data_IF_564432583407
#
_entry.id   IF_564432583407
#
_cell.length_a   1.000
_cell.length_b   1.000
_cell.length_c   1.000
_cell.angle_alpha   90.00
_cell.angle_beta   90.00
_cell.angle_gamma   90.00
#
_symmetry.space_group_name_H-M   'P 1'
#
loop_
_entity.id
_entity.type
_entity.pdbx_description
1 polymer ?
#
# COMPACT_ATOMS: atom_id res chain seq x y z
N UNK A 1 21.34 24.70 -4.89
CA UNK A 1 20.11 24.52 -4.38
C UNK A 1 19.89 22.93 -4.32
N UNK A 2 18.47 22.91 -3.35
CA UNK A 2 18.38 21.42 -3.57
C UNK A 2 18.26 20.87 -4.73
N UNK A 3 17.52 21.43 -5.53
CA UNK A 3 16.81 21.00 -7.20
C UNK A 3 18.61 20.58 -7.67
N UNK A 4 19.73 21.50 -7.18
CA UNK A 4 20.94 20.49 -8.30
C UNK A 4 21.45 19.20 -7.18
N UNK A 5 21.46 19.23 -6.11
CA UNK A 5 21.86 18.06 -5.57
C UNK A 5 20.86 16.92 -5.93
N UNK A 6 19.12 17.18 -6.44
CA UNK A 6 18.27 16.18 -6.86
C UNK A 6 18.92 15.74 -7.93
N UNK A 7 19.08 17.08 -8.99
CA UNK A 7 19.44 16.44 -10.29
C UNK A 7 20.63 15.46 -10.31
N UNK A 8 21.67 16.36 -9.43
CA UNK A 8 23.07 15.27 -9.50
C UNK A 8 22.53 13.99 -9.32
N UNK A 9 21.83 13.63 -8.27
CA UNK A 9 21.57 12.34 -7.84
C UNK A 9 20.74 11.66 -9.03
N UNK A 10 19.94 12.10 -9.68
CA UNK A 10 19.08 11.34 -10.42
C UNK A 10 20.01 10.89 -11.84
N UNK A 11 21.11 11.60 -12.05
CA UNK A 11 22.09 11.51 -13.08
C UNK A 11 23.09 10.08 -12.31
N UNK A 12 23.30 10.17 -11.01
CA UNK A 12 24.21 8.98 -10.86
C UNK A 12 23.38 7.95 -9.68
N UNK A 13 22.05 8.16 -9.17
CA UNK A 13 21.16 6.75 -8.85
C UNK A 13 21.19 5.36 -9.99
N UNK A 14 21.31 4.26 -9.88
CA UNK A 14 20.99 2.91 -10.64
C UNK A 14 19.95 3.41 -11.15
N UNK A 15 18.70 3.88 -10.03
CA UNK A 15 17.34 4.07 -10.67
C UNK A 15 16.94 5.70 -10.79
N UNK A 16 17.51 6.14 -12.09
CA UNK A 16 17.39 7.83 -11.84
C UNK A 16 16.42 8.70 -11.51
N UNK A 17 14.64 7.71 -11.65
CA UNK A 17 14.14 8.36 -11.07
C UNK A 17 13.79 8.16 -9.75
N UNK A 18 14.30 7.57 -8.98
CA UNK A 18 13.96 7.83 -7.24
C UNK A 18 14.21 8.95 -6.17
N UNK A 19 15.59 9.91 -6.61
CA UNK A 19 15.86 10.53 -6.22
C UNK A 19 15.10 12.39 -6.59
N UNK A 20 14.24 11.68 -7.37
CA UNK A 20 13.25 12.84 -7.73
C UNK A 20 11.70 13.04 -6.44
N UNK A 21 11.49 11.87 -6.06
CA UNK A 21 10.57 12.21 -5.34
C UNK A 21 10.57 12.15 -4.12
N UNK A 22 9.65 12.11 -3.15
CA UNK A 22 9.36 11.60 -1.69
C UNK A 22 8.33 10.73 -1.87
N UNK A 23 8.59 9.72 -1.19
CA UNK A 23 7.81 8.46 -1.02
C UNK A 23 6.98 8.04 0.14
N UNK A 24 5.57 8.14 0.14
CA UNK A 24 4.77 7.41 1.36
C UNK A 24 3.70 6.50 0.90
N UNK A 25 4.27 4.90 1.81
CA UNK A 25 4.20 3.68 1.10
C UNK A 25 2.74 3.66 2.29
N UNK A 26 1.88 3.18 2.00
CA UNK A 26 0.38 2.66 2.54
C UNK A 26 -0.35 1.55 2.26
N UNK A 27 -1.40 0.64 3.18
CA UNK A 27 -2.47 0.50 2.62
C UNK A 27 -3.91 1.23 1.98
N UNK A 28 -4.61 0.98 0.67
CA UNK A 28 -5.52 0.82 0.36
C UNK A 28 -6.62 1.96 0.96
N UNK A 29 -6.62 1.31 2.17
CA UNK A 29 -8.11 1.97 2.80
C UNK A 29 -7.33 3.35 3.48
N UNK A 30 -6.02 3.29 3.87
CA UNK A 30 -5.52 4.78 4.46
C UNK A 30 -5.46 5.24 3.11
N UNK A 31 -4.87 5.60 2.11
CA UNK A 31 -4.81 6.01 0.77
C UNK A 31 -6.24 6.34 0.28
N UNK A 32 -7.21 5.87 0.29
CA UNK A 32 -8.82 6.50 0.16
C UNK A 32 -8.80 7.46 1.39
N UNK A 33 -8.41 7.44 2.78
CA UNK A 33 -8.61 8.41 3.96
C UNK A 33 -7.80 9.81 3.36
N UNK A 34 -6.54 9.39 3.03
CA UNK A 34 -5.41 10.50 3.05
C UNK A 34 -6.28 11.54 1.79
N UNK A 35 -6.09 10.62 0.64
CA UNK A 35 -6.84 11.60 -0.59
C UNK A 35 -8.36 11.86 -0.13
N UNK A 36 -8.70 11.65 0.30
CA UNK A 36 -10.38 11.93 1.02
C UNK A 36 -10.65 13.20 1.46
N UNK A 37 -9.48 13.02 2.70
CA UNK A 37 -8.81 14.37 3.52
C UNK A 37 -8.06 15.53 3.03
N UNK A 38 -7.47 15.16 1.77
CA UNK A 38 -6.21 16.16 1.36
C UNK A 38 -5.21 16.29 2.51
N UNK A 39 -5.02 15.34 3.47
CA UNK A 39 -4.21 15.40 4.20
C UNK A 39 -3.51 13.93 4.92
N UNK A 40 -2.21 14.13 5.15
CA UNK A 40 -1.40 12.59 5.56
C UNK A 40 -0.93 13.25 6.83
N UNK A 41 -1.81 12.51 7.95
CA UNK A 41 -1.35 12.86 9.45
C UNK A 41 -0.10 12.27 9.90
N UNK A 42 0.57 12.70 10.99
CA UNK A 42 0.90 11.71 11.93
C UNK A 42 0.66 10.26 12.31
N UNK A 43 1.14 9.68 12.59
CA UNK A 43 0.56 8.40 13.40
C UNK A 43 -0.49 8.36 14.92
N UNK A 44 0.15 9.53 15.39
CA UNK A 44 -0.88 10.46 16.79
C UNK A 44 -1.78 10.93 15.90
N UNK A 45 -1.90 11.70 15.25
CA UNK A 45 -3.11 12.21 15.12
C UNK A 45 -3.91 11.38 13.96
N UNK A 46 -3.45 10.66 13.25
CA UNK A 46 -3.96 9.45 12.48
C UNK A 46 -5.10 8.24 13.46
N UNK A 47 -4.34 8.00 14.60
CA UNK A 47 -5.12 7.35 15.63
C UNK A 47 -6.40 8.23 16.90
N UNK A 48 -5.62 9.52 16.74
CA UNK A 48 -6.45 10.08 17.78
C UNK A 48 -8.33 10.51 16.84
N UNK A 49 -7.76 10.72 15.62
CA UNK A 49 -8.70 11.01 14.64
C UNK A 49 -9.44 9.80 13.84
N UNK A 50 -8.94 8.77 14.00
CA UNK A 50 -9.51 6.94 13.79
C UNK A 50 -9.76 6.98 12.13
N UNK A 51 -8.80 7.81 11.57
CA UNK A 51 -8.08 7.81 10.31
C UNK A 51 -7.51 6.42 9.49
N UNK A 52 -7.00 5.76 10.15
CA UNK A 52 -5.85 5.04 10.23
C UNK A 52 -6.39 3.55 10.27
N UNK A 53 -6.88 2.71 9.63
CA UNK A 53 -7.53 1.50 9.05
C UNK A 53 -6.67 0.06 9.06
N UNK A 54 -5.21 0.58 8.42
CA UNK A 54 -4.15 -0.72 8.48
C UNK A 54 -3.11 0.40 9.40
N UNK A 55 -2.26 -0.48 10.43
CA UNK A 55 -1.08 0.18 10.57
C UNK A 55 -0.13 0.05 9.72
N UNK A 56 0.78 0.97 9.02
CA UNK A 56 1.74 0.53 8.24
C UNK A 56 3.17 -0.08 8.34
N UNK A 57 3.31 -0.04 9.67
CA UNK A 57 4.50 -0.20 10.16
C UNK A 57 4.29 -1.74 11.23
N UNK A 58 5.24 -2.42 11.48
CA UNK A 58 5.39 -3.53 12.65
C UNK A 58 5.33 -2.82 14.15
N UNK A 59 4.03 -3.72 15.08
CA UNK A 59 4.28 -3.23 16.77
C UNK A 59 5.72 -3.20 17.37
N UNK A 60 6.49 -3.95 16.86
CA UNK A 60 8.23 -3.94 17.14
C UNK A 60 8.46 -2.34 17.14
N UNK A 61 8.39 -1.99 15.73
CA UNK A 61 8.69 -0.75 14.99
C UNK A 61 7.99 0.77 16.07
N UNK A 62 6.86 0.53 16.07
CA UNK A 62 6.18 1.29 17.20
C UNK A 62 6.71 1.06 18.24
N UNK A 63 6.22 0.56 19.08
CA UNK A 63 7.07 0.64 20.39
C UNK A 63 7.93 0.30 20.99
N UNK A 64 9.16 0.76 19.94
CA UNK A 64 10.72 1.46 19.64
C UNK A 64 10.89 2.65 19.38
N UNK A 65 9.99 3.44 18.57
CA UNK A 65 10.13 4.42 18.44
C UNK A 65 9.22 5.48 19.22
N UNK A 66 9.93 6.37 19.81
CA UNK A 66 9.31 7.51 20.66
C UNK A 66 8.49 8.22 20.30
N UNK A 67 7.52 8.62 21.26
CA UNK A 67 6.16 9.63 21.08
C UNK A 67 6.50 10.53 20.13
N UNK A 68 8.06 11.07 20.52
CA UNK A 68 8.13 12.59 19.63
C UNK A 68 8.16 12.19 18.35
N UNK A 69 8.75 10.54 17.38
CA UNK A 69 8.79 10.29 16.12
C UNK A 69 7.66 10.11 15.66
N UNK A 70 6.33 9.41 16.48
CA UNK A 70 5.34 9.10 16.25
C UNK A 70 4.50 10.28 16.08
N UNK A 71 4.89 12.12 16.66
CA UNK A 71 4.04 12.53 16.20
C UNK A 71 4.52 13.63 14.52
N UNK A 72 5.15 12.88 13.82
CA UNK A 72 5.38 13.18 12.29
C UNK A 72 4.87 12.53 11.49
N UNK A 73 4.26 13.00 10.30
CA UNK A 73 4.67 12.30 8.85
C UNK A 73 5.87 11.96 8.57
N UNK A 74 5.63 10.77 7.98
CA UNK A 74 6.67 10.40 7.26
C UNK A 74 6.83 10.31 5.87
N UNK A 75 7.87 10.36 5.33
CA UNK A 75 8.32 9.93 4.09
C UNK A 75 9.42 9.29 4.01
N UNK A 76 9.85 8.12 3.00
CA UNK A 76 11.32 7.96 2.52
C UNK A 76 12.26 8.60 1.07
N UNK A 77 13.03 8.42 1.07
CA UNK A 77 13.82 8.85 -0.20
C UNK A 77 13.74 7.85 -1.06
N UNK A 78 12.86 6.84 -0.68
CA UNK A 78 12.91 5.61 -1.94
C UNK A 78 12.17 4.39 -1.80
N UNK A 79 11.56 3.51 -2.54
CA UNK A 79 11.23 2.62 -2.25
C UNK A 79 11.57 1.58 -2.13
N UNK A 80 10.83 0.18 -1.58
CA UNK A 80 11.96 -0.88 -1.53
C UNK A 80 12.73 -1.13 0.25
N UNK A 81 12.13 -0.30 0.91
CA UNK A 81 12.35 -0.33 2.12
C UNK A 81 12.74 -1.03 2.95
N UNK A 82 13.49 -1.47 4.08
CA UNK A 82 12.99 -3.28 4.30
C UNK A 82 11.82 -2.98 5.64
N UNK A 83 11.05 -2.36 5.88
CA UNK A 83 9.52 -2.00 6.55
C UNK A 83 8.77 -2.32 5.59
N UNK A 84 8.99 -1.82 3.87
CA UNK A 84 8.23 -2.76 2.78
C UNK A 84 8.53 -4.01 2.89
N UNK A 85 9.50 -4.36 2.43
CA UNK A 85 9.73 -6.25 2.50
C UNK A 85 9.04 -7.12 3.12
N UNK A 86 8.98 -6.22 4.68
CA UNK A 86 8.24 -7.39 5.63
C UNK A 86 6.81 -6.97 5.36
N UNK A 87 6.35 -5.67 4.61
CA UNK A 87 4.56 -5.44 5.23
C UNK A 87 3.42 -5.70 4.09
N UNK A 88 4.23 -5.64 3.01
CA UNK A 88 3.77 -5.56 0.95
C UNK A 88 3.08 -6.98 0.62
N UNK A 89 1.65 -6.45 0.78
CA UNK A 89 0.86 -7.52 0.18
C UNK A 89 0.55 -8.58 1.88
N UNK A 90 -0.73 -9.20 1.43
CA UNK A 90 -1.12 -9.80 2.30
C UNK A 90 -0.65 -11.06 2.54
N UNK A 91 -0.21 -10.93 3.77
CA UNK A 91 0.89 -12.34 4.63
C UNK A 91 -0.12 -12.65 5.62
N UNK A 92 0.15 -14.04 5.85
CA UNK A 92 -0.48 -14.89 6.42
C UNK A 92 0.08 -15.07 7.73
N UNK A 93 -0.69 -15.22 8.80
CA UNK A 93 -0.27 -14.51 10.24
C UNK A 93 0.78 -15.34 10.55
N UNK A 94 1.03 -16.43 10.95
CA UNK A 94 1.94 -17.16 10.85
C UNK A 94 3.97 -16.71 10.48
N UNK A 95 3.50 -15.68 9.06
CA UNK A 95 4.38 -15.16 8.48
C UNK A 95 4.75 -14.21 8.59
N UNK A 96 3.99 -13.39 9.75
CA UNK A 96 3.99 -11.81 9.51
C UNK A 96 5.34 -11.66 10.50
N UNK A 97 6.09 -10.59 10.49
CA UNK A 97 7.29 -10.47 10.64
C UNK A 97 6.98 -9.91 12.31
N UNK A 98 8.08 -10.58 13.01
CA UNK A 98 8.36 -10.81 14.31
C UNK A 98 6.55 -11.12 14.82
N UNK A 99 5.68 -11.97 14.58
CA UNK A 99 4.52 -12.14 14.56
C UNK A 99 3.17 -10.94 14.96
N UNK A 100 3.48 -10.22 14.33
CA UNK A 100 3.39 -8.63 14.37
C UNK A 100 1.84 -8.77 13.40
N UNK A 101 0.61 -8.92 13.69
CA UNK A 101 -0.41 -8.67 13.40
C UNK A 101 -0.27 -7.50 12.41
N UNK A 102 0.19 -6.40 12.46
CA UNK A 102 0.36 -5.26 12.03
C UNK A 102 1.10 -5.20 10.70
N UNK A 103 1.93 -6.02 10.48
CA UNK A 103 3.09 -6.01 9.57
C UNK A 103 2.09 -7.02 8.14
N UNK A 104 1.44 -6.04 8.01
CA UNK A 104 0.72 -6.82 7.02
C UNK A 104 -0.03 -5.40 6.15
N UNK A 105 0.15 -4.94 5.04
CA UNK A 105 -0.56 -4.21 3.86
C UNK A 105 -0.74 -4.99 2.31
N UNK A 106 -1.88 -5.49 2.51
CA UNK A 106 -2.35 -6.29 1.67
C UNK A 106 -2.75 -5.56 0.02
N UNK A 107 -3.18 -4.58 0.05
CA UNK A 107 -3.52 -3.72 -1.14
C UNK A 107 -2.32 -2.42 -0.81
N UNK A 108 -1.17 -2.21 -1.50
CA UNK A 108 -0.05 -1.33 -1.05
C UNK A 108 -0.06 -0.22 -2.08
N UNK A 109 -0.16 0.79 -2.02
CA UNK A 109 -0.39 2.40 -2.60
C UNK A 109 1.22 2.87 -1.94
N UNK A 110 1.61 3.80 -3.66
CA UNK A 110 2.42 4.84 -3.00
C UNK A 110 1.70 5.98 -3.53
N UNK A 111 1.82 7.06 -2.33
CA UNK A 111 1.60 8.83 -3.07
C UNK A 111 3.29 9.04 -3.44
N UNK A 112 3.78 9.74 -4.53
CA UNK A 112 4.97 10.56 -4.82
C UNK A 112 4.62 11.58 -4.84
N UNK A 113 5.58 12.45 -3.83
CA UNK A 113 5.53 14.09 -3.65
C UNK A 113 6.89 14.35 -4.59
N UNK A 114 6.61 15.51 -4.80
CA UNK A 114 8.01 16.65 -5.60
C UNK A 114 8.90 16.45 -4.49
N UNK A 115 9.92 16.02 -4.30
CA UNK A 115 10.81 15.94 -3.14
C UNK A 115 11.45 17.76 -2.62
N UNK A 116 11.85 18.53 -4.14
CA UNK A 116 12.04 19.52 -3.63
C UNK A 116 11.09 20.19 -3.08
N UNK A 117 9.80 20.65 -3.16
CA UNK A 117 9.02 21.14 -2.85
C UNK A 117 8.82 20.41 -1.08
N UNK A 118 8.59 19.13 -0.95
CA UNK A 118 9.05 18.63 0.55
C UNK A 118 9.92 19.58 1.61
N UNK A 119 11.36 18.93 0.79
CA UNK A 119 12.81 19.50 1.55
C UNK A 119 12.81 21.26 1.76
N UNK A 120 12.11 21.95 0.92
CA UNK A 120 11.64 23.87 0.67
C UNK A 120 10.78 24.13 2.07
N UNK A 121 10.36 23.24 2.41
CA UNK A 121 9.25 23.62 3.80
C UNK A 121 10.16 23.47 4.91
N UNK A 122 10.00 25.03 5.67
CA UNK A 122 11.22 24.98 6.79
C UNK A 122 10.81 23.94 7.88
N UNK A 123 9.50 23.61 7.91
CA UNK A 123 9.07 22.41 9.20
C UNK A 123 9.79 21.07 8.74
N UNK A 124 10.07 20.71 7.74
CA UNK A 124 10.34 19.67 7.15
C UNK A 124 11.81 19.51 7.58
N UNK A 125 12.07 17.75 8.18
CA UNK A 125 13.88 17.48 8.65
C UNK A 125 13.41 16.17 8.01
N UNK A 126 14.98 15.73 7.92
CA UNK A 126 15.20 14.63 7.04
C UNK A 126 16.87 14.11 7.76
N UNK A 127 16.89 12.49 7.64
CA UNK A 127 17.61 12.02 8.42
C UNK A 127 18.08 10.91 7.53
N UNK A 128 19.81 10.76 7.33
CA UNK A 128 20.18 9.35 6.53
C UNK A 128 20.11 8.40 6.86
N UNK A 129 19.44 8.09 8.06
CA UNK A 129 19.39 6.62 8.64
C UNK A 129 17.98 6.51 9.10
N UNK A 130 17.02 5.97 9.50
CA UNK A 130 15.51 5.46 10.11
C UNK A 130 15.97 6.17 10.85
N UNK A 131 14.69 6.65 12.30
CA UNK A 131 14.49 7.35 13.25
C UNK A 131 13.87 6.45 13.77
N UNK A 132 13.69 5.32 14.05
CA UNK A 132 13.45 3.96 14.87
C UNK A 132 14.10 3.58 15.99
N UNK A 133 13.61 3.44 17.15
CA UNK A 133 14.83 3.48 18.17
C UNK A 133 14.70 4.55 18.71
N UNK A 134 16.33 5.12 19.00
CA UNK A 134 16.48 6.19 19.87
C UNK A 134 16.64 7.20 18.75
N UNK A 135 16.50 7.50 17.94
CA UNK A 135 16.38 8.39 16.87
C UNK A 135 17.51 8.48 16.13
N UNK A 136 18.05 8.78 14.70
CA UNK A 136 19.11 9.41 14.07
C UNK A 136 19.24 11.19 14.68
N UNK A 137 20.19 11.41 14.09
CA UNK A 137 20.17 12.96 13.81
C UNK A 137 19.51 13.64 12.71
N UNK A 138 18.61 14.56 12.62
CA UNK A 138 17.79 15.41 11.77
C UNK A 138 18.41 16.29 11.56
N UNK A 139 18.15 16.88 9.90
CA UNK A 139 18.93 17.77 9.56
C UNK A 139 17.64 18.89 8.87
N UNK A 140 18.19 19.53 8.54
CA UNK A 140 16.96 20.58 8.02
C UNK A 140 17.36 21.94 6.73
N UNK A 141 19.11 21.79 6.52
CA UNK A 141 19.43 22.44 5.88
C UNK A 141 19.90 22.37 4.60
N UNK A 142 20.22 22.90 3.25
CA UNK A 142 20.92 22.57 2.27
C UNK A 142 22.02 21.64 2.21
N UNK A 143 22.80 22.34 2.93
CA UNK A 143 24.39 22.30 3.67
C UNK A 143 24.57 20.63 3.98
N UNK A 144 23.32 20.39 5.06
CA UNK A 144 23.56 19.14 5.62
C UNK A 144 23.17 18.36 4.72
N UNK A 145 21.72 18.27 3.57
CA UNK A 145 21.18 17.89 2.70
C UNK A 145 22.61 17.05 1.50
N UNK A 146 23.22 18.19 1.41
CA UNK A 146 24.55 17.83 0.53
C UNK A 146 25.42 16.88 0.92
N UNK A 147 25.67 16.68 2.02
CA UNK A 147 26.24 15.68 3.04
C UNK A 147 26.24 14.54 2.68
N UNK A 148 24.82 14.22 2.86
CA UNK A 148 24.43 12.66 2.70
C UNK A 148 24.54 11.70 1.56
N UNK A 149 25.01 10.69 1.76
CA UNK A 149 25.64 9.22 0.87
C UNK A 149 24.48 8.69 0.30
N UNK A 150 24.20 9.46 -0.90
CA UNK A 150 22.74 9.38 -1.70
C UNK A 150 23.27 8.10 -2.64
N UNK A 151 24.76 7.57 -2.63
CA UNK A 151 24.74 6.04 -3.33
C UNK A 151 24.20 5.50 -2.36
N UNK A 152 24.50 4.85 -1.56
CA UNK A 152 23.84 4.19 -0.21
C UNK A 152 22.50 4.36 -0.07
N UNK A 153 21.77 5.63 -0.18
CA UNK A 153 20.43 5.75 -0.03
C UNK A 153 19.46 4.57 -1.09
N UNK A 154 20.19 5.52 -2.06
CA UNK A 154 19.92 4.86 -3.56
C UNK A 154 20.02 3.26 -4.07
N UNK A 155 21.07 2.99 -3.48
CA UNK A 155 21.54 1.65 -3.98
C UNK A 155 20.35 0.59 -3.91
N UNK A 156 20.11 -0.19 -4.74
CA UNK A 156 19.17 -1.14 -4.92
C UNK A 156 19.80 -2.63 -4.27
N UNK A 157 20.67 -2.91 -4.17
CA UNK A 157 21.37 -4.24 -3.78
C UNK A 157 22.40 -3.63 -2.57
N UNK A 158 21.85 -3.14 -1.52
CA UNK A 158 23.15 -2.40 -0.66
C UNK A 158 24.18 -3.77 -0.18
N UNK A 159 25.41 -3.77 0.70
CA UNK A 159 25.88 -4.22 1.61
C UNK A 159 25.40 -4.68 2.85
N UNK A 160 25.76 -5.70 2.75
CA UNK A 160 24.95 -5.60 5.03
C UNK A 160 24.92 -4.90 5.94
N UNK A 161 26.00 -3.58 6.01
CA UNK A 161 26.32 -3.07 6.44
C UNK A 161 25.39 -1.58 6.03
N UNK A 162 24.96 -1.41 5.19
CA UNK A 162 24.12 -0.36 4.43
C UNK A 162 22.76 -0.79 4.08
N UNK A 163 22.25 -1.93 4.27
CA UNK A 163 20.90 -1.98 5.18
C UNK A 163 19.87 -0.58 5.30
N UNK A 164 20.72 0.11 6.18
CA UNK A 164 20.11 1.05 7.46
C UNK A 164 20.19 2.63 6.55
N UNK A 165 20.45 2.67 5.44
CA UNK A 165 20.44 3.76 4.70
C UNK A 165 19.03 3.44 3.75
N UNK A 166 18.89 2.58 3.80
CA UNK A 166 17.27 2.25 3.23
C UNK A 166 15.97 3.11 3.80
N UNK A 167 16.32 3.03 5.35
CA UNK A 167 15.49 3.85 5.82
C UNK A 167 15.82 5.51 6.11
N UNK A 168 16.39 5.76 5.49
CA UNK A 168 16.60 7.38 5.11
C UNK A 168 15.67 8.17 5.09
N UNK A 169 15.00 8.84 6.06
CA UNK A 169 13.88 9.40 5.89
C UNK A 169 13.54 10.93 6.23
N UNK A 170 12.17 11.69 5.26
CA UNK A 170 12.15 12.73 5.55
C UNK A 170 10.87 12.95 6.45
N UNK A 171 10.67 13.53 7.48
CA UNK A 171 9.64 13.86 8.69
C UNK A 171 9.15 15.21 8.85
N UNK A 172 7.75 15.45 8.49
CA UNK A 172 6.59 16.64 8.67
C UNK A 172 6.24 16.50 10.18
N UNK A 173 5.64 17.85 10.37
CA UNK A 173 4.82 17.27 11.92
C UNK A 173 3.47 17.42 11.63
N UNK A 174 2.51 17.03 12.78
CA UNK A 174 1.46 17.01 12.93
C UNK A 174 0.65 15.89 11.56
N UNK A 175 0.24 16.73 10.11
CA UNK A 175 0.03 16.46 9.03
C UNK A 175 0.67 17.40 7.96
N UNK A 176 0.21 16.67 6.96
CA UNK A 176 1.00 17.32 5.65
C UNK A 176 0.05 17.26 4.89
N UNK A 177 -0.08 18.43 4.48
CA UNK A 177 -1.34 18.99 3.02
C UNK A 177 -0.69 18.41 1.67
N UNK A 178 -1.13 17.28 1.24
CA UNK A 178 -1.10 16.22 0.23
C UNK A 178 -0.58 17.35 -1.23
N UNK A 179 -1.46 18.15 -1.01
CA UNK A 179 -1.94 19.14 -2.34
C UNK A 179 -0.42 19.60 -2.75
N UNK A 180 -0.28 19.94 -1.34
CA UNK A 180 1.15 21.31 -1.67
C UNK A 180 2.38 20.14 -2.53
N UNK A 181 2.31 19.56 -2.65
CA UNK A 181 3.43 18.22 -3.36
C UNK A 181 3.24 17.42 -4.03
N UNK A 182 2.12 16.57 -3.37
CA UNK A 182 1.18 15.25 -4.64
C UNK A 182 1.58 15.31 -5.98
N UNK A 183 2.20 14.64 -6.96
CA UNK A 183 2.59 14.22 -7.71
C UNK A 183 1.94 13.11 -8.80
N UNK A 184 1.67 11.80 -8.32
CA UNK A 184 1.42 10.61 -8.31
C UNK A 184 0.87 9.38 -7.47
N UNK A 185 -0.04 9.11 -7.66
CA UNK A 185 -0.33 7.80 -6.98
C UNK A 185 -0.13 6.23 -8.03
N UNK A 186 0.97 5.36 -7.54
CA UNK A 186 0.93 4.16 -8.10
C UNK A 186 0.38 3.41 -7.05
N UNK A 187 -0.33 2.06 -8.23
CA UNK A 187 -0.72 0.97 -7.50
C UNK A 187 -0.08 -0.14 -8.36
N UNK A 188 0.09 -1.41 -7.69
CA UNK A 188 0.94 -2.79 -8.21
C UNK A 188 0.13 -3.22 -9.29
N UNK A 189 -0.77 -3.53 -9.57
CA UNK A 189 -1.73 -3.71 -10.60
C UNK A 189 -3.22 -2.99 -11.07
N UNK A 190 -3.28 -3.42 -12.43
CA UNK A 190 -5.07 -2.65 -12.56
C UNK A 190 -6.00 -2.73 -11.59
N UNK A 191 -6.30 -3.87 -11.05
CA UNK A 191 -7.13 -4.70 -10.29
C UNK A 191 -7.14 -3.61 -8.93
N UNK A 192 -5.91 -3.36 -8.06
CA UNK A 192 -5.75 -2.57 -7.33
C UNK A 192 -5.71 -1.14 -7.42
N UNK A 193 -5.50 -0.77 -8.75
CA UNK A 193 -6.20 0.84 -9.18
C UNK A 193 -7.23 1.22 -9.40
N UNK A 194 -8.14 -0.19 -10.40
CA UNK A 194 -9.94 0.10 -10.11
C UNK A 194 -10.35 -0.18 -8.08
N UNK A 195 -9.66 -0.77 -7.78
CA UNK A 195 -10.04 -0.90 -6.97
C UNK A 195 -9.61 0.36 -5.91
N UNK A 196 -8.64 1.49 -5.85
CA UNK A 196 -8.65 2.54 -5.26
C UNK A 196 -9.73 3.19 -5.91
N UNK A 197 -9.95 3.64 -7.49
CA UNK A 197 -11.05 4.27 -7.85
C UNK A 197 -12.69 4.27 -7.14
N UNK A 198 -12.56 2.72 -7.14
CA UNK A 198 -14.05 2.65 -6.79
C UNK A 198 -14.58 2.96 -5.30
N UNK A 199 -13.24 2.49 -4.52
CA UNK A 199 -13.34 3.10 -2.68
C UNK A 199 -13.65 4.91 -2.70
N UNK A 200 -12.35 5.63 -3.45
CA UNK A 200 -12.65 6.71 -3.72
C UNK A 200 -13.49 7.34 -4.21
N UNK A 201 -14.61 6.95 -5.12
CA UNK A 201 -15.19 7.49 -5.58
C UNK A 201 -16.71 7.56 -5.15
N UNK A 202 -17.07 6.31 -3.91
CA UNK A 202 -17.48 5.73 -3.07
C UNK A 202 -17.94 7.10 -1.47
N UNK A 203 -16.08 6.96 -1.16
CA UNK A 203 -16.32 7.78 -0.17
C UNK A 203 -16.14 8.91 -0.10
N UNK A 204 -15.39 9.61 -1.38
CA UNK A 204 -15.55 11.21 -1.78
C UNK A 204 -15.32 11.40 -3.41
N UNK A 205 -16.44 11.18 -4.03
CA UNK A 205 -16.38 12.06 -5.51
C UNK A 205 -15.96 13.04 -6.06
N UNK A 206 -15.12 14.15 -5.16
CA UNK A 206 -15.10 15.42 -5.12
C UNK A 206 -13.40 14.43 -5.34
N UNK A 207 -13.30 14.49 -4.13
CA UNK A 207 -11.44 13.73 -4.12
C UNK A 207 -11.45 12.67 -5.72
N UNK A 208 -12.12 11.39 -5.74
CA UNK A 208 -12.23 10.82 -6.82
C UNK A 208 -11.88 11.81 -8.17
N UNK A 209 -13.03 13.11 -8.48
CA UNK A 209 -12.43 13.83 -9.98
C UNK A 209 -11.25 14.52 -9.75
N UNK A 210 -10.58 14.85 -8.74
CA UNK A 210 -9.34 15.48 -8.61
C UNK A 210 -7.72 14.84 -9.08
N UNK A 211 -8.20 13.19 -8.38
CA UNK A 211 -7.21 12.20 -8.05
C UNK A 211 -6.98 11.52 -9.00
N UNK A 212 -8.18 10.77 -9.84
CA UNK A 212 -8.05 9.56 -10.91
C UNK A 212 -7.40 9.68 -11.38
N UNK A 213 -6.73 10.91 -12.04
CA UNK A 213 -6.06 10.82 -13.63
C UNK A 213 -4.18 10.89 -12.69
N UNK A 214 -3.82 11.27 -12.25
CA UNK A 214 -2.89 10.93 -10.73
C UNK A 214 -2.80 8.88 -10.38
N UNK A 215 -3.79 8.60 -10.78
CA UNK A 215 -3.85 6.80 -10.25
C UNK A 215 -3.17 6.17 -11.14
N UNK A 216 -2.58 5.74 -11.22
CA UNK A 216 -1.63 4.94 -12.72
C UNK A 216 -1.29 3.10 -11.93
N UNK A 217 -0.73 2.53 -12.88
CA UNK A 217 0.10 1.35 -12.69
C UNK A 217 1.46 1.77 -12.87
N UNK A 218 2.14 1.71 -11.83
CA UNK A 218 3.50 1.68 -12.33
C UNK A 218 4.53 0.41 -12.31
N UNK A 219 5.22 0.25 -13.34
CA UNK A 219 6.20 -0.94 -13.45
C UNK A 219 7.27 -0.82 -12.95
N UNK A 220 8.30 -1.63 -12.03
CA UNK A 220 9.23 -2.30 -12.23
C UNK A 220 9.83 -1.21 -11.24
N UNK A 221 11.28 -1.60 -9.79
CA UNK A 221 11.30 -1.20 -8.77
C UNK A 221 10.75 -0.70 -7.89
N UNK A 222 9.80 -0.84 -8.06
CA UNK A 222 8.84 0.38 -6.64
C UNK A 222 8.32 -1.12 -5.31
N UNK A 223 7.60 -2.20 -6.15
CA UNK A 223 7.30 -3.16 -5.25
C UNK A 223 7.71 -4.46 -4.96
N UNK A 224 7.34 -5.06 -4.29
CA UNK A 224 8.74 -6.46 -3.54
C UNK A 224 7.47 -7.48 -4.03
N UNK A 225 6.44 -7.61 -4.33
CA UNK A 225 5.55 -8.76 -5.05
C UNK A 225 5.59 -9.94 -4.00
N UNK A 226 6.22 -9.87 -2.84
CA UNK A 226 6.28 -11.27 -1.82
C UNK A 226 4.94 -11.56 -1.29
N UNK A 227 4.10 -11.04 -1.49
CA UNK A 227 2.50 -11.38 -0.66
C UNK A 227 1.41 -11.86 -1.56
N UNK A 228 0.47 -12.54 -0.88
CA UNK A 228 -0.63 -13.23 -1.61
C UNK A 228 -1.39 -11.66 -1.96
N UNK A 229 -1.67 -11.68 -3.46
CA UNK A 229 -3.00 -10.67 -4.03
C UNK A 229 -3.96 -10.89 -4.92
N UNK A 230 -4.54 -10.35 -5.56
CA UNK A 230 -5.77 -10.83 -6.41
C UNK A 230 -5.44 -10.33 -7.58
N UNK A 231 -4.90 -11.33 -8.91
CA UNK A 231 -4.35 -10.69 -9.92
C UNK A 231 -5.41 -10.27 -10.92
N UNK A 232 -6.48 -10.98 -10.62
CA UNK A 232 -7.53 -10.92 -11.76
C UNK A 232 -9.57 -10.80 -11.01
N UNK A 233 -10.03 -10.72 -11.50
CA UNK A 233 -11.28 -10.73 -11.35
C UNK A 233 -12.24 -9.83 -12.39
N UNK A 234 -12.97 -11.20 -13.07
CA UNK A 234 -13.53 -10.89 -14.19
C UNK A 234 -14.58 -11.62 -14.16
N UNK A 235 -15.81 -10.61 -14.71
CA UNK A 235 -17.41 -11.07 -14.70
C UNK A 235 -17.70 -11.00 -16.04
N UNK A 236 -18.44 -11.96 -16.91
CA UNK A 236 -18.44 -12.53 -17.96
C UNK A 236 -20.25 -12.37 -18.19
N UNK A 237 -21.25 -11.72 -17.33
CA UNK A 237 -22.41 -11.74 -17.05
C UNK A 237 -23.19 -13.07 -16.78
N UNK A 238 -22.45 -13.83 -16.72
CA UNK A 238 -23.10 -15.30 -15.70
C UNK A 238 -22.45 -15.94 -14.61
N UNK A 239 -20.73 -15.79 -14.93
CA UNK A 239 -20.21 -16.33 -13.84
C UNK A 239 -19.09 -15.23 -13.27
N UNK A 240 -18.65 -15.02 -12.23
CA UNK A 240 -17.35 -14.76 -11.96
C UNK A 240 -16.00 -15.12 -11.65
N UNK A 241 -14.97 -14.58 -12.19
CA UNK A 241 -13.37 -15.74 -11.55
C UNK A 241 -12.30 -15.08 -11.04
N UNK A 242 -12.22 -15.72 -9.97
CA UNK A 242 -11.44 -14.54 -9.42
C UNK A 242 -9.68 -15.77 -9.19
N UNK A 243 -8.84 -14.70 -9.28
CA UNK A 243 -7.19 -15.76 -9.30
C UNK A 243 -6.41 -14.82 -9.17
N UNK A 244 -5.07 -15.76 -8.16
CA UNK A 244 -4.02 -14.94 -7.22
C UNK A 244 -2.73 -15.04 -7.97
N UNK A 245 -2.25 -14.18 -7.18
CA UNK A 245 -0.99 -14.15 -6.96
C UNK A 245 -0.31 -15.85 -6.77
N UNK A 246 1.12 -16.02 -8.05
CA UNK A 246 1.76 -16.95 -7.97
C UNK A 246 3.10 -16.59 -7.93
N UNK A 247 3.74 -15.83 -7.01
CA UNK A 247 4.99 -15.11 -7.21
C UNK A 247 6.08 -15.92 -6.52
N UNK A 248 7.41 -15.79 -7.20
CA UNK A 248 8.71 -16.68 -6.69
C UNK A 248 9.26 -15.67 -5.71
N UNK A 249 8.74 -14.30 -5.77
CA UNK A 249 9.00 -13.36 -4.49
C UNK A 249 7.90 -13.96 -2.98
N UNK A 250 7.08 -14.48 -3.35
CA UNK A 250 5.98 -14.69 -1.99
C UNK A 250 6.51 -15.99 -1.61
N UNK A 251 6.61 -17.14 -2.61
CA UNK A 251 7.62 -18.25 -2.03
C UNK A 251 9.00 -18.06 -1.36
N UNK A 252 9.66 -17.66 -1.77
CA UNK A 252 11.04 -17.24 -1.40
C UNK A 252 10.84 -16.40 -0.32
N UNK A 253 9.79 -15.45 0.14
CA UNK A 253 9.71 -15.16 1.48
C UNK A 253 8.99 -16.04 2.21
N UNK A 254 8.02 -16.40 2.06
CA UNK A 254 7.40 -17.60 3.05
C UNK A 254 8.77 -18.41 3.96
N UNK A 255 9.32 -19.35 2.36
CA UNK A 255 10.86 -20.28 2.94
C UNK A 255 11.58 -19.51 4.12
N UNK A 256 11.52 -18.09 3.42
CA UNK A 256 12.53 -17.46 4.38
C UNK A 256 12.12 -17.07 5.98
N UNK A 257 11.07 -17.34 6.17
CA UNK A 257 10.74 -16.76 7.17
C UNK A 257 10.26 -18.00 7.97
N UNK A 258 9.79 -19.07 7.60
CA UNK A 258 9.98 -20.43 7.79
C UNK A 258 10.78 -21.41 8.24
N UNK A 259 12.04 -20.56 7.63
CA UNK A 259 13.29 -21.45 8.13
C UNK A 259 13.96 -20.39 9.53
N UNK A 260 13.48 -19.96 9.86
CA UNK A 260 13.88 -19.46 11.51
C UNK A 260 12.85 -20.10 12.11
N UNK A 261 11.88 -21.20 12.28
CA UNK A 261 10.80 -21.54 13.04
C UNK A 261 10.35 -22.46 12.92
N UNK A 262 10.86 -23.53 13.29
CA UNK A 262 10.37 -25.30 12.68
C UNK A 262 9.06 -25.43 12.95
N UNK A 263 8.13 -24.57 13.94
CA UNK A 263 6.47 -24.90 13.65
C UNK A 263 5.78 -24.48 12.73
N UNK A 264 6.69 -23.89 11.14
CA UNK A 264 6.08 -23.02 10.62
C UNK A 264 5.85 -23.95 9.67
N UNK A 265 4.64 -24.94 9.26
CA UNK A 265 4.64 -25.74 7.93
C UNK A 265 4.00 -24.39 6.44
N UNK A 266 4.37 -23.83 5.81
CA UNK A 266 4.19 -23.05 4.56
C UNK A 266 3.08 -23.93 4.07
N UNK A 267 3.10 -24.87 3.69
CA UNK A 267 2.09 -25.73 3.07
C UNK A 267 0.44 -26.51 3.78
N UNK A 268 0.70 -26.07 4.97
CA UNK A 268 -0.75 -26.36 5.93
C UNK A 268 -1.05 -24.83 6.12
N UNK A 269 -0.61 -23.80 5.55
CA UNK A 269 -1.12 -22.13 5.70
C UNK A 269 -2.13 -22.45 4.68
N UNK A 270 -3.49 -21.74 5.38
CA UNK A 270 -4.72 -21.49 4.75
C UNK A 270 -5.15 -19.67 4.89
N UNK A 271 -5.62 -19.48 4.26
CA UNK A 271 -6.48 -17.81 4.57
C UNK A 271 -7.72 -17.91 3.96
N UNK A 272 -8.65 -17.16 4.82
CA UNK A 272 -10.39 -17.55 4.55
C UNK A 272 -10.13 -16.27 3.25
N UNK A 273 -10.51 -16.65 2.55
CA UNK A 273 -11.33 -15.76 1.30
C UNK A 273 -12.98 -15.37 1.48
N UNK A 274 -13.07 -13.82 1.60
CA UNK A 274 -14.96 -13.96 1.43
C UNK A 274 -14.79 -12.76 0.06
N UNK A 275 -15.75 -13.56 -0.40
CA UNK A 275 -16.38 -12.81 -1.93
C UNK A 275 -17.92 -12.18 -1.50
N UNK A 276 -18.06 -11.05 -1.07
CA UNK A 276 -19.43 -10.30 -0.89
C UNK A 276 -20.08 -9.46 -2.56
N UNK A 277 -21.17 -9.82 -3.01
CA UNK A 277 -21.49 -9.41 -3.85
C UNK A 277 -22.84 -8.36 -3.61
N UNK A 278 -23.03 -7.41 -4.10
CA UNK A 278 -23.95 -6.39 -3.70
C UNK A 278 -24.19 -5.86 -5.00
N UNK A 279 -25.69 -5.79 -5.51
CA UNK A 279 -26.48 -5.30 -6.38
C UNK A 279 -27.05 -4.18 -5.96
N UNK A 280 -27.41 -3.35 -6.97
CA UNK A 280 -27.45 -2.03 -6.41
C UNK A 280 -28.71 -1.32 -8.18
N UNK A 281 -28.73 -0.22 -7.70
CA UNK A 281 -29.62 1.34 -8.61
C UNK A 281 -29.55 2.05 -7.86
N UNK A 282 -29.98 3.16 -8.75
CA UNK A 282 -30.09 4.44 -7.93
C UNK A 282 -30.34 4.99 -6.56
N UNK A 283 -31.32 4.18 -5.83
CA UNK A 283 -31.86 3.66 -4.89
C UNK A 283 -30.93 3.23 -3.72
N UNK A 284 -30.08 2.49 -4.19
CA UNK A 284 -29.25 1.75 -2.99
C UNK A 284 -29.13 0.39 -3.42
N UNK A 285 -28.33 -0.29 -2.61
CA UNK A 285 -28.11 -1.81 -2.38
C UNK A 285 -29.85 -2.48 -2.50
N UNK A 286 -30.06 -3.30 -3.56
CA UNK A 286 -31.25 -4.39 -3.90
C UNK A 286 -31.11 -5.78 -3.14
N UNK A 287 -30.02 -6.53 -3.37
CA UNK A 287 -29.77 -7.75 -2.93
C UNK A 287 -28.11 -7.71 -2.74
N UNK A 288 -28.02 -8.75 -1.58
CA UNK A 288 -26.60 -8.99 -1.09
C UNK A 288 -26.52 -10.58 -1.00
N UNK A 289 -25.27 -10.88 -0.99
CA UNK A 289 -24.56 -12.28 -1.03
C UNK A 289 -23.33 -12.60 -0.73
N UNK A 290 -23.04 -13.25 0.25
CA UNK A 290 -21.82 -13.48 0.79
C UNK A 290 -21.30 -15.12 0.71
N UNK A 291 -19.85 -15.28 0.23
CA UNK A 291 -19.07 -16.24 -0.02
C UNK A 291 -18.15 -16.20 0.88
N UNK A 292 -17.63 -17.25 1.99
CA UNK A 292 -16.23 -17.76 2.67
C UNK A 292 -16.21 -19.35 2.45
N UNK A 293 -14.89 -19.23 1.80
CA UNK A 293 -14.01 -20.32 1.49
C UNK A 293 -12.81 -20.21 2.06
N UNK A 294 -11.74 -21.17 2.82
CA UNK A 294 -10.68 -21.15 3.17
C UNK A 294 -9.84 -21.92 1.97
N UNK A 295 -8.51 -21.51 1.72
CA UNK A 295 -7.14 -21.20 0.19
C UNK A 295 -6.05 -21.43 1.07
N UNK A 296 -5.74 -22.75 0.14
CA UNK A 296 -4.02 -22.72 0.05
C UNK A 296 -2.96 -21.28 0.34
N UNK A 297 -2.60 -20.91 1.33
CA UNK A 297 -2.01 -19.55 1.24
C UNK A 297 -0.45 -19.83 0.06
N UNK A 298 0.20 -20.67 0.45
CA UNK A 298 1.24 -20.46 -0.75
C UNK A 298 0.59 -20.78 -2.25
N UNK A 299 -0.04 -21.94 -2.74
CA UNK A 299 -0.93 -22.29 -3.76
C UNK A 299 -1.87 -22.16 -3.97
N UNK A 300 -2.38 -20.48 -4.10
CA UNK A 300 -3.74 -20.43 -4.00
C UNK A 300 -4.15 -21.14 -5.18
N UNK A 301 -5.51 -21.55 -5.63
CA UNK A 301 -6.36 -22.35 -6.67
C UNK A 301 -7.57 -20.82 -7.08
N UNK A 302 -7.78 -20.60 -8.05
CA UNK A 302 -8.79 -19.87 -8.63
C UNK A 302 -10.00 -20.46 -8.29
N UNK A 303 -11.20 -19.10 -7.70
CA UNK A 303 -12.29 -19.31 -7.40
C UNK A 303 -12.96 -18.99 -8.40
N UNK A 304 -14.62 -19.58 -9.04
CA UNK A 304 -15.09 -19.36 -10.05
C UNK A 304 -16.83 -19.57 -9.41
N UNK A 305 -17.37 -18.48 -9.12
CA UNK A 305 -18.72 -18.51 -9.06
C UNK A 305 -20.13 -18.49 -10.35
N UNK A 306 -20.28 -19.69 -10.65
CA UNK A 306 -21.31 -20.08 -11.75
C UNK A 306 -22.82 -19.46 -11.29
N UNK A 307 -23.62 -19.18 -12.42
CA UNK A 307 -25.25 -19.26 -11.77
C UNK A 307 -25.13 -17.53 -11.08
N UNK A 308 -24.42 -16.32 -11.20
CA UNK A 308 -24.69 -15.32 -11.02
C UNK A 308 -26.12 -15.01 -11.09
N UNK A 309 -26.88 -14.54 -9.95
CA UNK A 309 -28.38 -14.40 -10.12
C UNK A 309 -28.67 -12.78 -10.84
N UNK A 310 -29.20 -12.54 -11.95
CA UNK A 310 -29.78 -11.42 -12.32
C UNK A 310 -31.05 -10.90 -11.18
N UNK A 311 -30.87 -10.05 -10.80
CA UNK A 311 -31.46 -9.04 -9.63
C UNK A 311 -32.65 -7.77 -10.18
N UNK A 312 -34.02 -8.17 -10.46
CA UNK A 312 -34.99 -7.56 -11.02
C UNK A 312 -34.46 -5.89 -10.34
N UNK A 313 -34.23 -4.77 -11.53
CA UNK A 313 -34.17 -3.66 -11.44
C UNK A 313 -32.44 -3.24 -10.76
N UNK A 314 -31.63 -3.98 -10.73
CA UNK A 314 -30.19 -4.12 -10.23
C UNK A 314 -29.78 -3.45 -11.82
N UNK A 315 -28.74 -2.46 -11.81
CA UNK A 315 -27.68 -1.73 -13.00
C UNK A 315 -26.67 -2.18 -12.92
N UNK A 316 -26.38 -2.24 -12.00
CA UNK A 316 -24.49 -2.19 -11.06
C UNK A 316 -24.54 -3.91 -9.88
N UNK A 317 -23.69 -4.49 -10.17
CA UNK A 317 -23.24 -5.44 -9.31
C UNK A 317 -22.15 -4.99 -8.62
N UNK A 318 -21.84 -4.90 -7.38
CA UNK A 318 -20.50 -4.87 -7.21
C UNK A 318 -19.83 -5.71 -6.64
N UNK A 319 -18.64 -6.05 -6.53
CA UNK A 319 -17.51 -7.50 -5.86
C UNK A 319 -16.49 -6.90 -5.14
N UNK A 320 -16.69 -7.13 -4.10
CA UNK A 320 -15.89 -7.42 -2.78
C UNK A 320 -15.05 -8.32 -2.11
N UNK A 321 -13.71 -8.44 -2.44
CA UNK A 321 -12.68 -9.93 -2.00
C UNK A 321 -11.95 -8.84 -0.87
N UNK A 322 -11.74 -10.53 0.68
CA UNK A 322 -11.32 -9.87 1.39
C UNK A 322 -10.23 -11.35 1.90
N UNK A 323 -9.63 -11.34 1.86
CA UNK A 323 -8.55 -12.05 2.59
C UNK A 323 -8.50 -11.37 4.23
N UNK A 324 -9.09 -12.81 5.17
CA UNK A 324 -9.94 -12.39 6.69
C UNK A 324 -10.02 -11.05 6.67
N UNK A 325 -9.95 -9.76 7.32
CA UNK A 325 -10.83 -8.91 7.49
C UNK A 325 -10.21 -7.98 6.47
N UNK A 326 -9.40 -8.19 5.36
CA UNK A 326 -8.45 -6.88 4.71
C UNK A 326 -9.10 -7.04 3.46
N UNK A 327 -10.05 -6.15 2.89
CA UNK A 327 -10.49 -5.88 1.47
C UNK A 327 -8.78 -5.65 0.41
N UNK A 328 -9.01 -6.54 -0.48
CA UNK A 328 -8.15 -7.14 -1.27
C UNK A 328 -8.18 -6.44 -2.46
N UNK A 329 -9.77 -6.34 -3.13
CA UNK A 329 -10.11 -6.10 -4.22
C UNK A 329 -11.83 -5.49 -4.19
N UNK A 330 -12.06 -4.47 -5.06
CA UNK A 330 -13.29 -3.73 -5.21
C UNK A 330 -13.41 -3.76 -6.48
N UNK A 331 -14.25 -4.68 -7.11
CA UNK A 331 -14.69 -4.08 -8.44
C UNK A 331 -16.39 -3.25 -8.72
N UNK A 332 -17.06 -3.09 -9.55
CA UNK A 332 -18.28 -3.01 -10.01
C UNK A 332 -18.46 -3.43 -11.62
N UNK A 333 -19.69 -3.90 -11.52
CA UNK A 333 -19.67 -4.11 -13.05
C UNK A 333 -20.94 -4.07 -13.38
N UNK A 334 -21.77 -3.50 -15.01
CA UNK A 334 -22.71 -3.61 -15.35
C UNK A 334 -23.40 -4.67 -14.95
N UNK A 335 -24.49 -4.96 -14.90
CA UNK A 335 -25.65 -6.11 -15.26
C UNK A 335 -26.34 -5.58 -15.94
N UNK A 336 -27.10 -6.77 -17.13
CA UNK A 336 -28.33 -6.26 -17.65
C UNK A 336 -29.61 -6.39 -16.86
N UNK A 337 -30.56 -5.73 -17.26
CA UNK A 337 -31.60 -5.51 -16.86
C UNK A 337 -32.46 -6.90 -17.23
N UNK A 338 -32.96 -7.93 -15.79
CA UNK A 338 -33.00 -8.98 -15.68
C UNK A 338 -34.64 -8.81 -16.33
N UNK A 339 -35.09 -9.40 -17.42
CA UNK A 339 -36.80 -9.73 -17.29
C UNK A 339 -37.53 -10.33 -16.49
N UNK A 340 -39.12 -9.45 -16.24
CA UNK A 340 -39.28 -10.23 -15.63
C UNK A 340 -40.17 -11.63 -15.59
N UNK A 341 -39.91 -12.55 -14.33
CA UNK A 341 -39.89 -13.54 -14.51
C UNK A 341 -41.44 -14.40 -14.10
#
# INVERSE_FOLDING_TARGET
>A
MYSDIIKQNMANAAIRWWPKYAYHFTDIRNAVNILALGRLYSRIGAKQFKIMKNDNASKQVIDMTSEEVMSFVRFYFRPLTPTQYHNEGYKHRELRYDSDDNANIPVPIFLFFDLQKVLEDPSTRFSELGQAGHGNKTCNSEEEFAKFDFEKIYNPIPAKDEVAYKHAEIIYPDFYDIDRALVGIACRTELERQSLLNMLQEKNRQSFYKYKDMIRVVRDDLFEYNGLFVTDCDYDGTSLAIRFSDTKNKYDYAKKVASKSESIDIYALTTQVIVEFEWHNRNGVLFRRGFKKDMPYLNPHSLTFSNIPTIQGAKDMSVKVYFDSNIVCFMKYRVNEGDVL
#
